data_IF_355366733573
#
_entry.id   IF_355366733573
#
_cell.length_a   1.000
_cell.length_b   1.000
_cell.length_c   1.000
_cell.angle_alpha   90.00
_cell.angle_beta   90.00
_cell.angle_gamma   90.00
#
_symmetry.space_group_name_H-M   'P 1'
#
loop_
_entity.id
_entity.type
_entity.pdbx_description
1 polymer ?
#
# COMPACT_ATOMS: atom_id res chain seq x y z
N UNK A 1 -1.05 23.52 10.24
CA UNK A 1 -1.81 22.38 10.24
C UNK A 1 -0.99 20.43 9.45
N UNK A 2 -1.82 20.07 10.13
CA UNK A 2 -0.67 18.45 9.83
C UNK A 2 -1.83 18.04 8.15
N UNK A 3 0.10 17.36 7.67
CA UNK A 3 -0.25 16.96 6.20
C UNK A 3 -0.12 15.65 6.92
N UNK A 4 -1.45 14.34 6.18
CA UNK A 4 -1.16 12.77 6.10
C UNK A 4 -0.38 12.32 5.79
N UNK A 5 -0.91 12.88 3.93
CA UNK A 5 -0.39 12.06 3.06
C UNK A 5 -0.55 13.54 1.47
N UNK A 6 -0.03 13.35 0.68
CA UNK A 6 0.23 13.99 -0.53
C UNK A 6 -0.84 13.46 -1.71
N UNK A 7 -1.72 14.03 -2.10
CA UNK A 7 -2.44 13.17 -3.63
C UNK A 7 -1.55 13.16 -4.26
N UNK A 8 -0.81 12.72 -5.05
CA UNK A 8 0.26 12.71 -6.11
C UNK A 8 -0.23 12.80 -7.72
N UNK A 9 -0.87 11.99 -8.00
CA UNK A 9 -2.09 11.64 -8.97
C UNK A 9 -3.24 10.88 -8.73
N UNK A 10 -3.94 11.52 -9.95
CA UNK A 10 -5.44 11.12 -9.34
C UNK A 10 -5.87 10.37 -11.27
N UNK A 11 -6.65 9.44 -11.53
CA UNK A 11 -6.79 8.43 -12.40
C UNK A 11 -8.15 8.09 -12.58
N UNK A 12 -8.93 8.70 -13.98
CA UNK A 12 -10.21 8.36 -13.84
C UNK A 12 -10.70 7.55 -15.41
N UNK A 13 -11.38 6.57 -15.29
CA UNK A 13 -12.22 6.20 -16.35
C UNK A 13 -13.61 5.62 -16.23
N UNK A 14 -14.27 5.58 -17.14
CA UNK A 14 -15.62 4.81 -17.69
C UNK A 14 -15.70 3.73 -18.49
N UNK A 15 -16.08 2.35 -17.79
CA UNK A 15 -16.03 0.81 -18.66
C UNK A 15 -17.28 0.91 -19.95
N UNK A 16 -17.44 2.31 -20.23
CA UNK A 16 -18.19 2.54 -21.57
C UNK A 16 -19.12 1.42 -21.55
N UNK A 17 -19.66 1.31 -22.84
CA UNK A 17 -21.02 -0.04 -22.89
C UNK A 17 -20.26 -1.45 -22.87
N UNK A 18 -20.92 -2.28 -21.51
CA UNK A 18 -19.86 -3.72 -21.28
C UNK A 18 -21.25 -4.67 -21.24
N UNK A 19 -20.99 -5.60 -20.91
CA UNK A 19 -22.07 -6.66 -21.06
C UNK A 19 -23.31 -6.50 -19.82
N UNK A 20 -22.81 -5.74 -19.01
CA UNK A 20 -24.40 -5.20 -18.16
C UNK A 20 -23.73 -4.05 -17.47
N UNK A 21 -24.60 -3.24 -16.95
CA UNK A 21 -24.09 -1.64 -16.01
C UNK A 21 -23.68 -2.25 -14.76
N UNK A 22 -23.76 -3.39 -14.50
CA UNK A 22 -23.26 -4.27 -12.96
C UNK A 22 -22.08 -4.74 -13.33
N UNK A 23 -21.39 -5.67 -14.36
CA UNK A 23 -20.46 -5.94 -15.01
C UNK A 23 -18.90 -4.85 -15.08
N UNK A 24 -18.21 -5.80 -13.97
CA UNK A 24 -17.02 -4.91 -13.84
C UNK A 24 -15.82 -5.06 -14.97
N UNK A 25 -15.24 -4.25 -15.46
CA UNK A 25 -14.60 -4.40 -16.35
C UNK A 25 -13.37 -4.08 -16.20
N UNK A 26 -11.67 -5.10 -16.34
CA UNK A 26 -10.78 -4.60 -15.88
C UNK A 26 -10.06 -3.94 -17.03
N UNK A 27 -10.26 -3.31 -18.01
CA UNK A 27 -9.64 -2.78 -18.80
C UNK A 27 -10.11 -1.27 -18.77
N UNK A 28 -11.19 -1.20 -18.33
CA UNK A 28 -11.82 0.40 -17.67
C UNK A 28 -10.72 0.54 -16.25
N UNK A 29 -10.94 -0.50 -16.16
CA UNK A 29 -10.38 0.12 -14.11
C UNK A 29 -8.43 0.09 -14.47
N UNK A 30 -7.79 -0.65 -15.32
CA UNK A 30 -6.86 -0.68 -16.01
C UNK A 30 -6.39 0.70 -16.36
N UNK A 31 -6.78 1.37 -17.08
CA UNK A 31 -7.05 3.06 -17.79
C UNK A 31 -7.41 3.70 -16.34
N UNK A 32 -8.20 3.63 -15.52
CA UNK A 32 -7.86 4.80 -14.48
C UNK A 32 -6.88 4.69 -13.73
N UNK A 33 -5.86 3.35 -13.66
CA UNK A 33 -4.82 2.99 -13.03
C UNK A 33 -3.33 3.71 -13.92
N UNK A 34 -3.12 3.55 -15.02
CA UNK A 34 -2.54 4.21 -16.09
C UNK A 34 -2.32 5.68 -15.77
N UNK A 35 -3.50 5.83 -16.09
CA UNK A 35 -4.15 7.73 -15.57
C UNK A 35 -2.76 8.54 -14.52
N UNK A 36 -3.47 7.63 -13.59
CA UNK A 36 -3.55 8.09 -11.67
C UNK A 36 -1.33 8.10 -12.33
N UNK A 37 -0.91 6.90 -12.24
CA UNK A 37 0.62 6.89 -12.63
C UNK A 37 1.14 7.61 -13.68
N UNK A 38 0.36 7.79 -14.63
CA UNK A 38 0.88 9.05 -15.76
C UNK A 38 0.58 10.58 -14.86
N UNK A 39 -0.48 11.05 -14.59
CA UNK A 39 -0.55 12.22 -13.49
C UNK A 39 0.44 12.54 -12.60
N UNK A 40 0.81 11.22 -11.51
CA UNK A 40 1.57 11.48 -10.31
C UNK A 40 3.24 11.23 -10.96
N UNK A 41 3.41 11.37 -12.27
CA UNK A 41 4.97 10.74 -12.83
C UNK A 41 5.79 9.99 -12.17
N UNK A 42 5.21 8.92 -11.28
CA UNK A 42 6.46 7.70 -11.53
C UNK A 42 5.68 6.15 -11.77
N UNK A 43 6.48 5.81 -11.88
CA UNK A 43 5.95 4.20 -12.07
C UNK A 43 5.17 3.58 -10.87
N UNK A 44 4.23 2.30 -11.50
CA UNK A 44 3.14 1.78 -10.65
C UNK A 44 4.37 1.11 -9.60
N UNK A 45 5.56 0.06 -9.99
CA UNK A 45 6.11 -0.51 -9.07
C UNK A 45 6.36 0.41 -7.87
N UNK A 46 6.45 1.47 -7.84
CA UNK A 46 7.23 1.73 -6.23
C UNK A 46 6.46 2.35 -5.35
N UNK A 47 4.92 1.71 -5.67
CA UNK A 47 3.84 1.91 -4.96
C UNK A 47 3.73 0.40 -3.37
N UNK A 48 4.17 0.24 -2.22
CA UNK A 48 4.18 -0.63 -1.32
C UNK A 48 2.76 -1.25 -0.99
N UNK A 49 1.64 -0.22 -1.23
CA UNK A 49 0.50 -0.57 -0.56
C UNK A 49 -0.75 -0.16 -1.97
N UNK A 50 -1.74 -1.18 -2.03
CA UNK A 50 -2.83 -0.93 -2.58
C UNK A 50 -4.18 -1.36 -1.92
N UNK A 51 -4.90 -0.21 -1.22
CA UNK A 51 -6.05 -0.51 -1.28
C UNK A 51 -7.43 -0.20 -2.35
N UNK A 52 -7.55 -2.16 -2.29
CA UNK A 52 -8.21 -2.23 -3.27
C UNK A 52 -9.96 -1.73 -3.30
N UNK A 53 -10.48 -1.63 -3.87
CA UNK A 53 -12.12 -1.48 -4.22
C UNK A 53 -12.58 -3.05 -3.54
N UNK A 54 -12.12 -3.78 -3.88
CA UNK A 54 -11.99 -5.32 -2.95
C UNK A 54 -13.54 -5.03 -2.19
N UNK A 55 -14.42 -6.00 -3.04
CA UNK A 55 -15.70 -5.83 -2.65
C UNK A 55 -16.06 -7.34 -2.29
N UNK A 56 -15.18 -8.12 -2.39
CA UNK A 56 -15.53 -9.78 -2.00
C UNK A 56 -16.73 -10.60 -2.78
N UNK A 57 -17.05 -9.96 -3.89
CA UNK A 57 -17.63 -10.60 -4.86
C UNK A 57 -16.71 -11.05 -5.95
N UNK A 58 -17.08 -12.42 -6.52
CA UNK A 58 -16.11 -13.28 -7.20
C UNK A 58 -16.09 -12.48 -8.59
N UNK A 59 -16.96 -11.95 -9.21
CA UNK A 59 -16.81 -11.38 -10.77
C UNK A 59 -15.42 -10.03 -10.19
N UNK A 60 -16.15 -8.90 -9.31
CA UNK A 60 -15.43 -7.73 -8.87
C UNK A 60 -14.13 -8.12 -8.65
N UNK A 61 -13.69 -8.82 -8.18
CA UNK A 61 -12.75 -8.92 -7.19
C UNK A 61 -11.36 -9.25 -8.28
N UNK A 62 -12.16 -10.59 -9.40
CA UNK A 62 -11.27 -11.60 -10.04
C UNK A 62 -11.16 -10.13 -11.42
N UNK A 63 -12.13 -9.25 -11.74
CA UNK A 63 -12.17 -8.07 -12.64
C UNK A 63 -10.97 -6.76 -12.19
N UNK A 64 -10.98 -6.79 -10.81
CA UNK A 64 -9.65 -6.06 -10.58
C UNK A 64 -8.65 -6.17 -10.33
N UNK A 65 -8.64 -7.41 -10.29
CA UNK A 65 -6.96 -8.16 -9.87
C UNK A 65 -6.72 -8.21 -11.10
N UNK A 66 -7.54 -8.43 -12.24
CA UNK A 66 -6.83 -8.37 -13.64
C UNK A 66 -6.30 -7.39 -14.06
N UNK A 67 -6.68 -5.73 -14.04
CA UNK A 67 -6.53 -4.79 -14.35
C UNK A 67 -5.29 -4.43 -13.08
N UNK A 68 -5.03 -4.94 -11.94
CA UNK A 68 -4.15 -4.43 -11.12
C UNK A 68 -2.71 -5.17 -11.80
N UNK A 69 -2.90 -6.33 -12.27
CA UNK A 69 -1.88 -7.28 -12.64
C UNK A 69 -1.41 -6.81 -13.69
N UNK A 70 -2.27 -6.04 -14.86
CA UNK A 70 -1.84 -5.87 -16.12
C UNK A 70 -0.76 -4.26 -16.14
N UNK A 71 -1.31 -3.59 -15.25
CA UNK A 71 -0.63 -2.32 -14.73
C UNK A 71 0.80 -2.47 -13.86
N UNK A 72 0.64 -3.30 -13.13
CA UNK A 72 1.55 -3.68 -12.08
C UNK A 72 2.84 -4.53 -12.66
N UNK A 73 2.62 -5.37 -13.46
CA UNK A 73 3.26 -6.54 -14.07
C UNK A 73 4.07 -6.17 -15.57
N UNK A 74 3.52 -4.98 -15.81
CA UNK A 74 4.14 -4.22 -17.26
C UNK A 74 5.53 -3.71 -16.88
N UNK A 75 6.72 -4.82 -17.18
CA UNK A 75 8.08 -3.99 -17.15
C UNK A 75 8.50 -4.47 -15.44
N UNK A 76 7.62 -5.15 -14.76
CA UNK A 76 7.97 -5.55 -13.40
C UNK A 76 7.83 -7.15 -13.45
N UNK A 77 9.35 -7.60 -13.10
CA UNK A 77 9.64 -8.61 -12.66
C UNK A 77 9.51 -9.46 -11.27
N UNK A 78 9.33 -8.32 -10.00
CA UNK A 78 9.50 -8.22 -8.74
C UNK A 78 7.76 -9.20 -8.11
N UNK A 79 8.20 -10.24 -7.56
CA UNK A 79 7.10 -11.07 -7.07
C UNK A 79 6.28 -10.77 -5.32
N UNK A 80 5.58 -10.20 -5.23
CA UNK A 80 4.98 -10.35 -3.29
C UNK A 80 5.69 -9.21 -2.73
N UNK A 81 5.88 -7.99 -4.08
CA UNK A 81 6.87 -6.64 -3.12
C UNK A 81 5.67 -5.79 -2.33
N UNK A 82 4.18 -5.77 -3.14
CA UNK A 82 3.06 -4.87 -3.30
C UNK A 82 2.12 -5.65 -2.13
N UNK A 83 2.10 -4.87 -1.10
CA UNK A 83 0.79 -4.94 -0.08
C UNK A 83 -0.54 -4.73 -0.15
N UNK A 84 -1.42 -5.79 -0.87
CA UNK A 84 -2.79 -5.34 -1.17
C UNK A 84 -4.07 -5.99 -0.32
N UNK A 85 -4.56 -4.88 0.45
CA UNK A 85 -6.10 -4.86 0.71
C UNK A 85 -7.08 -4.25 0.79
N UNK A 86 -8.49 -4.43 1.73
CA UNK A 86 -9.44 -3.82 1.55
C UNK A 86 -10.09 -3.22 2.74
N UNK A 87 -10.13 -2.05 3.38
CA UNK A 87 -10.72 -1.31 4.25
C UNK A 87 -12.19 -1.98 4.07
N UNK A 88 -12.84 -2.15 3.18
CA UNK A 88 -14.47 -3.06 3.51
C UNK A 88 -14.13 -4.61 4.13
N UNK A 89 -12.94 -4.77 4.35
CA UNK A 89 -13.15 -6.16 5.00
C UNK A 89 -13.06 -6.04 6.68
N UNK A 90 -12.51 -4.77 6.85
CA UNK A 90 -13.28 -4.84 8.29
C UNK A 90 -14.34 -3.77 9.07
N UNK A 91 -14.37 -2.95 7.67
CA UNK A 91 -15.86 -2.02 8.32
C UNK A 91 -16.96 -2.17 7.29
N UNK A 92 -16.97 -3.15 5.93
CA UNK A 92 -18.18 -3.24 5.08
C UNK A 92 -18.05 -2.29 3.95
N UNK A 93 -18.90 -2.68 3.52
CA UNK A 93 -19.16 -1.17 2.05
C UNK A 93 -20.01 -0.52 2.32
N UNK A 94 -19.17 0.75 2.62
CA UNK A 94 -19.34 2.01 3.07
C UNK A 94 -20.05 3.26 2.20
N UNK A 95 -20.76 2.20 0.50
CA UNK A 95 -21.28 2.52 -0.33
C UNK A 95 -21.06 3.93 -1.28
N UNK A 96 -21.38 4.88 -0.85
CA UNK A 96 -21.14 6.49 -1.46
C UNK A 96 -19.58 6.98 -0.61
N UNK A 97 -18.96 6.75 0.43
CA UNK A 97 -18.03 6.69 1.29
C UNK A 97 -17.26 5.78 1.55
N UNK A 98 -17.09 4.73 0.06
CA UNK A 98 -16.30 3.71 0.00
C UNK A 98 -14.88 3.91 -0.69
N UNK A 99 -14.82 4.97 -1.45
CA UNK A 99 -13.51 5.72 -1.52
C UNK A 99 -12.90 6.20 -0.71
N UNK A 100 -13.38 7.32 0.13
CA UNK A 100 -13.34 7.87 1.47
C UNK A 100 -12.30 7.58 2.57
N UNK A 101 -13.42 5.96 2.91
CA UNK A 101 -12.98 5.33 3.65
C UNK A 101 -11.49 4.53 3.26
N UNK A 102 -10.99 4.44 2.25
CA UNK A 102 -10.00 3.52 1.73
C UNK A 102 -8.74 4.44 1.54
N UNK A 103 -9.55 6.07 1.41
CA UNK A 103 -8.54 6.86 1.10
C UNK A 103 -7.78 7.28 2.46
N UNK A 104 -8.76 7.14 3.49
CA UNK A 104 -8.45 7.52 4.84
C UNK A 104 -7.57 6.50 5.49
N UNK A 105 -7.76 5.42 5.28
CA UNK A 105 -6.81 3.99 5.36
C UNK A 105 -5.42 4.48 4.96
N UNK A 106 -5.14 4.63 3.75
CA UNK A 106 -4.16 4.85 3.04
C UNK A 106 -3.55 5.85 3.68
N UNK A 107 -4.06 7.24 3.75
CA UNK A 107 -3.46 8.12 4.21
C UNK A 107 -3.29 7.98 6.06
N UNK A 108 -3.34 7.27 6.38
CA UNK A 108 -3.15 6.53 8.23
C UNK A 108 -1.84 5.90 7.94
N UNK A 109 -1.72 4.55 6.63
CA UNK A 109 -0.91 3.63 6.71
C UNK A 109 0.23 4.91 6.60
N UNK A 110 0.75 5.36 5.67
CA UNK A 110 1.47 6.39 4.96
C UNK A 110 1.96 7.27 6.69
N UNK A 111 1.01 7.92 7.27
CA UNK A 111 1.36 8.93 8.22
C UNK A 111 2.11 8.03 9.76
N UNK A 112 1.38 6.68 9.80
CA UNK A 112 1.78 6.26 10.79
C UNK A 112 3.02 5.00 10.62
N UNK A 113 3.34 5.01 9.09
CA UNK A 113 4.47 4.24 8.38
C UNK A 113 4.13 2.85 8.76
N UNK A 114 2.78 2.15 8.84
CA UNK A 114 2.04 1.10 8.76
C UNK A 114 1.47 0.33 8.03
N UNK A 115 1.76 -0.87 7.55
CA UNK A 115 0.76 -1.79 6.66
C UNK A 115 -0.32 -2.48 7.43
N UNK A 116 -1.82 -2.16 7.27
CA UNK A 116 -2.94 -2.15 7.90
C UNK A 116 -3.03 -3.58 7.36
N UNK A 117 -3.54 -4.57 8.14
CA UNK A 117 -4.31 -5.99 7.85
C UNK A 117 -5.61 -5.92 6.90
N UNK A 118 -5.53 -6.95 6.13
CA UNK A 118 -6.78 -7.01 5.79
C UNK A 118 -7.47 -8.09 6.36
N UNK A 119 -8.23 -8.69 6.97
CA UNK A 119 -9.33 -9.62 7.54
C UNK A 119 -10.05 -10.10 7.25
N UNK A 120 -10.33 -11.14 7.83
CA UNK A 120 -12.04 -12.01 7.21
C UNK A 120 -11.07 -12.82 5.84
N UNK A 121 -9.93 -13.25 5.98
CA UNK A 121 -9.13 -13.63 4.49
C UNK A 121 -8.55 -15.39 5.17
N UNK A 122 -9.49 -16.34 5.32
CA UNK A 122 -8.78 -17.63 5.94
C UNK A 122 -8.18 -18.61 4.38
N UNK A 123 -8.50 -18.49 3.19
CA UNK A 123 -7.97 -18.81 2.24
C UNK A 123 -8.10 -17.97 0.65
N UNK A 124 -7.28 -17.34 0.08
CA UNK A 124 -7.17 -16.84 -0.92
C UNK A 124 -7.59 -17.44 -2.20
N UNK A 125 -8.50 -16.47 -3.20
CA UNK A 125 -9.14 -16.90 -4.57
C UNK A 125 -7.82 -17.93 -5.02
N UNK A 126 -7.69 -18.91 -5.40
CA UNK A 126 -6.80 -19.31 -6.44
C UNK A 126 -6.32 -19.10 -7.98
N UNK A 127 -8.07 -18.75 -8.20
CA UNK A 127 -8.04 -18.25 -9.53
C UNK A 127 -7.07 -16.74 -9.47
N UNK A 128 -6.90 -16.42 -8.63
CA UNK A 128 -5.99 -15.04 -8.73
C UNK A 128 -4.31 -14.91 -9.18
N UNK A 129 -3.79 -16.51 -8.57
CA UNK A 129 -2.42 -16.70 -8.97
C UNK A 129 -1.70 -16.14 -8.20
N UNK A 130 -2.21 -15.50 -7.01
CA UNK A 130 -1.66 -14.00 -6.58
C UNK A 130 0.06 -14.07 -6.31
N UNK A 131 0.82 -15.62 -6.16
CA UNK A 131 2.05 -15.44 -6.05
C UNK A 131 2.80 -15.14 -7.34
N UNK A 132 2.34 -15.17 -8.45
CA UNK A 132 3.04 -15.08 -8.95
C UNK A 132 2.97 -13.65 -9.61
N UNK A 133 2.81 -12.79 -9.29
CA UNK A 133 2.61 -11.33 -8.69
C UNK A 133 3.04 -10.21 -8.39
N UNK A 134 3.73 -9.43 -8.05
CA UNK A 134 3.63 -8.26 -7.50
C UNK A 134 2.94 -8.09 -6.14
N UNK A 135 1.79 -8.70 -6.19
CA UNK A 135 1.04 -8.82 -4.90
C UNK A 135 1.30 -9.46 -3.98
N UNK A 136 1.01 -9.35 -3.10
CA UNK A 136 0.70 -10.03 -1.81
C UNK A 136 -0.39 -9.93 -0.75
N UNK A 137 -1.49 -10.77 -0.33
CA UNK A 137 -2.27 -10.42 0.51
C UNK A 137 -1.92 -9.81 2.17
N UNK A 138 -1.57 -8.89 2.83
CA UNK A 138 -1.51 -8.35 3.85
C UNK A 138 -2.43 -9.06 4.77
N UNK A 139 -2.35 -9.75 5.41
CA UNK A 139 -2.52 -10.15 6.35
C UNK A 139 -2.77 -9.73 8.23
N UNK A 140 -1.37 -9.46 7.96
CA UNK A 140 -0.97 -8.63 9.54
C UNK A 140 -0.65 -7.50 9.55
N UNK A 141 -0.76 -6.24 10.84
CA UNK A 141 -0.17 -5.42 11.25
C UNK A 141 1.27 -5.75 10.80
N UNK A 142 2.04 -4.63 9.74
CA UNK A 142 3.16 -4.97 9.72
C UNK A 142 3.99 -3.47 9.86
N UNK A 143 5.16 -3.15 10.37
CA UNK A 143 5.92 -2.27 10.16
C UNK A 143 6.24 -1.24 8.20
N UNK A 144 5.77 -0.39 7.59
CA UNK A 144 5.95 0.10 6.61
C UNK A 144 7.92 0.38 6.34
N UNK A 145 8.76 -0.37 6.24
CA UNK A 145 9.78 -0.25 5.88
C UNK A 145 10.07 1.03 4.77
N UNK A 146 11.22 1.60 5.25
CA UNK A 146 11.72 2.89 4.49
C UNK A 146 12.31 2.32 3.04
N UNK A 147 12.59 3.14 2.18
CA UNK A 147 13.42 2.45 0.69
C UNK A 147 14.00 3.73 0.17
N UNK A 148 15.21 3.49 -0.50
CA UNK A 148 15.60 5.00 -1.56
C UNK A 148 14.65 5.63 -1.95
N UNK A 149 13.15 5.93 -1.94
CA UNK A 149 11.75 5.96 -2.81
C UNK A 149 10.84 6.23 -1.58
N UNK A 150 10.17 7.61 -1.25
CA UNK A 150 9.06 7.73 -0.48
C UNK A 150 7.89 6.93 -0.45
N UNK A 151 7.26 6.69 0.62
CA UNK A 151 6.39 5.32 0.60
C UNK A 151 5.49 5.89 0.10
N UNK A 152 4.43 4.77 -0.92
CA UNK A 152 3.43 5.18 -2.12
C UNK A 152 2.57 4.45 -1.80
N UNK A 153 1.27 5.10 -2.02
CA UNK A 153 0.27 4.18 -1.89
C UNK A 153 -0.97 3.76 -3.03
N UNK A 154 -1.66 3.15 -3.97
CA UNK A 154 -2.58 3.33 -4.44
C UNK A 154 -4.04 3.02 -3.95
N UNK A 155 -4.75 3.91 -4.09
CA UNK A 155 -6.39 3.74 -3.67
C UNK A 155 -7.36 3.46 -4.84
N UNK A 156 -8.28 2.19 -4.85
CA UNK A 156 -8.69 2.05 -5.96
C UNK A 156 -10.43 2.43 -5.77
N UNK A 157 -11.51 3.05 -5.99
CA UNK A 157 -12.74 3.37 -6.00
C UNK A 157 -13.51 3.02 -7.39
N UNK A 158 -14.43 1.73 -7.54
CA UNK A 158 -15.00 1.08 -9.01
C UNK A 158 -16.79 1.35 -8.72
N UNK A 159 -17.08 2.29 -9.37
CA UNK A 159 -18.62 2.17 -9.16
C UNK A 159 -19.23 1.32 -9.86
N UNK A 160 -20.66 0.91 -9.50
CA UNK A 160 -21.34 0.44 -10.54
C UNK A 160 -21.81 1.56 -11.73
N UNK A 161 -22.17 0.97 -12.94
CA UNK A 161 -22.20 1.93 -13.68
C UNK A 161 -20.65 1.97 -14.75
N UNK A 162 -19.75 1.49 -14.31
CA UNK A 162 -18.29 1.49 -14.69
C UNK A 162 -17.71 2.73 -14.95
N UNK A 163 -18.02 3.81 -13.71
CA UNK A 163 -17.45 4.61 -13.14
C UNK A 163 -15.68 4.57 -12.14
N UNK A 164 -15.24 4.92 -13.02
CA UNK A 164 -13.78 4.14 -12.02
C UNK A 164 -12.66 5.39 -11.61
N UNK A 165 -12.10 5.21 -10.47
CA UNK A 165 -11.04 6.32 -9.99
C UNK A 165 -10.09 5.80 -9.28
N UNK A 166 -8.77 5.66 -9.51
CA UNK A 166 -7.79 5.52 -8.90
C UNK A 166 -7.03 6.89 -8.17
N UNK A 167 -6.73 6.93 -7.09
CA UNK A 167 -5.79 7.81 -6.45
C UNK A 167 -4.33 7.80 -6.25
N UNK A 168 -3.28 8.17 -6.15
CA UNK A 168 -1.91 8.05 -5.85
C UNK A 168 -1.21 8.53 -4.65
N UNK A 169 -0.92 8.31 -3.60
CA UNK A 169 -0.53 8.83 -2.67
C UNK A 169 0.62 8.79 -2.49
N UNK A 170 1.40 9.74 -1.79
CA UNK A 170 2.59 9.92 -1.11
C UNK A 170 2.51 9.97 0.17
N UNK A 171 3.24 9.68 1.19
CA UNK A 171 4.09 10.39 1.98
C UNK A 171 4.60 11.39 2.26
N UNK A 172 4.17 12.22 3.33
CA UNK A 172 4.47 13.73 3.70
C UNK A 172 5.80 13.63 4.56
N UNK A 173 6.97 14.37 3.77
CA UNK A 173 8.36 14.11 4.70
C UNK A 173 7.99 15.49 5.43
N UNK A 174 7.80 15.69 6.22
CA UNK A 174 7.89 16.91 7.23
C UNK A 174 8.84 16.66 8.35
N UNK A 175 10.34 17.69 7.83
CA UNK A 175 11.64 17.53 8.77
C UNK A 175 11.43 18.13 10.10
N UNK A 176 10.04 18.11 10.28
CA UNK A 176 9.98 18.62 11.47
C UNK A 176 8.62 17.71 12.20
N UNK A 177 8.39 16.95 11.76
CA UNK A 177 6.98 16.06 12.72
C UNK A 177 7.38 15.74 14.03
N UNK A 178 8.01 15.94 15.10
CA UNK A 178 8.09 15.03 16.06
C UNK A 178 7.08 13.86 15.93
N UNK A 179 8.14 12.66 15.24
CA UNK A 179 7.21 11.19 15.62
C UNK A 179 6.70 10.97 16.44
N UNK A 180 5.62 11.18 17.05
CA UNK A 180 4.77 10.64 18.62
C UNK A 180 4.92 9.28 18.14
N UNK A 181 5.23 7.75 18.87
CA UNK A 181 5.18 6.79 18.88
C UNK A 181 3.58 6.50 19.43
N UNK A 182 2.66 6.27 17.96
CA UNK A 182 1.61 5.65 18.69
C UNK A 182 1.39 4.35 19.36
N UNK A 183 2.17 3.42 19.21
CA UNK A 183 2.26 1.64 19.91
C UNK A 183 3.52 1.87 21.12
N UNK A 184 3.32 2.33 22.17
CA UNK A 184 4.11 1.62 23.51
C UNK A 184 4.53 -0.10 23.10
N UNK A 185 4.73 -0.59 22.21
CA UNK A 185 5.55 -2.22 21.94
C UNK A 185 6.30 -2.20 21.80
N UNK A 186 6.95 -2.79 21.90
CA UNK A 186 8.32 -3.31 21.71
C UNK A 186 8.58 -4.08 20.36
N UNK A 187 9.59 -3.48 19.78
CA UNK A 187 9.97 -3.56 18.92
C UNK A 187 11.34 -4.18 18.57
N UNK A 188 10.97 -5.65 17.28
CA UNK A 188 12.56 -6.27 16.67
C UNK A 188 13.14 -5.22 15.72
N UNK A 189 14.70 -5.49 16.56
CA UNK A 189 15.49 -4.58 15.14
C UNK A 189 16.35 -5.84 14.44
N UNK A 190 16.57 -6.00 13.18
CA UNK A 190 16.84 -7.34 12.58
C UNK A 190 18.14 -6.62 11.89
N UNK A 191 19.17 -6.77 12.74
CA UNK A 191 20.89 -6.66 11.86
C UNK A 191 21.67 -8.13 11.50
N UNK A 192 22.25 -7.69 10.34
CA UNK A 192 22.40 -9.32 9.77
C UNK A 192 24.21 -8.40 9.08
N UNK A 193 24.72 -9.05 9.16
CA UNK A 193 26.30 -8.85 8.36
C UNK A 193 26.93 -10.17 7.99
N UNK A 194 27.52 -9.76 6.81
CA UNK A 194 28.74 -11.05 6.50
C UNK A 194 29.56 -11.72 7.17
N UNK A 195 29.61 -11.18 8.31
CA UNK A 195 30.95 -11.98 9.56
C UNK A 195 30.41 -11.70 11.06
N UNK A 196 31.18 -12.64 12.05
CA UNK A 196 30.78 -11.83 13.05
C UNK A 196 31.28 -10.91 13.85
N UNK A 197 32.33 -10.56 13.14
CA UNK A 197 33.20 -8.68 13.56
C UNK A 197 31.86 -7.86 13.44
N UNK A 198 32.10 -7.61 11.73
CA UNK A 198 31.06 -6.43 11.55
C UNK A 198 29.79 -6.83 12.06
N UNK A 199 29.27 -7.89 12.50
CA UNK A 199 27.92 -8.39 13.25
C UNK A 199 28.27 -7.68 14.45
N UNK A 200 29.06 -7.82 15.30
CA UNK A 200 29.84 -7.24 17.09
C UNK A 200 29.50 -5.92 16.51
N UNK A 201 30.19 -5.00 15.47
CA UNK A 201 30.17 -3.92 15.21
C UNK A 201 28.71 -3.11 15.34
N UNK A 202 27.79 -3.65 14.34
CA UNK A 202 26.52 -3.18 13.69
C UNK A 202 25.52 -2.93 14.94
N UNK A 203 25.75 -4.45 15.94
CA UNK A 203 25.11 -3.94 17.27
C UNK A 203 25.71 -3.27 18.13
N UNK A 204 26.85 -2.67 18.32
CA UNK A 204 27.16 -1.75 18.93
C UNK A 204 26.84 -0.30 18.91
N UNK A 205 27.01 -0.43 17.62
CA UNK A 205 26.37 0.93 16.96
C UNK A 205 25.12 1.05 17.11
N UNK A 206 23.96 0.23 16.88
CA UNK A 206 22.83 0.50 16.93
C UNK A 206 22.47 0.68 18.32
N UNK A 207 23.14 -0.03 19.84
CA UNK A 207 22.14 0.22 21.03
C UNK A 207 23.38 1.85 21.45
N UNK A 208 24.01 2.18 20.78
CA UNK A 208 24.54 3.47 21.14
C UNK A 208 23.55 4.82 20.74
N UNK A 209 23.41 4.75 19.49
CA UNK A 209 22.26 5.11 18.70
C UNK A 209 20.70 5.17 19.79
N UNK A 210 20.41 4.07 20.38
CA UNK A 210 19.26 3.74 20.89
C UNK A 210 19.23 4.50 22.44
N UNK A 211 20.49 4.27 23.02
CA UNK A 211 20.99 5.36 24.10
C UNK A 211 21.00 6.25 24.24
N UNK A 212 21.36 6.71 23.17
CA UNK A 212 21.53 8.68 22.98
C UNK A 212 20.09 9.41 22.99
N UNK A 213 20.29 10.70 23.08
CA UNK A 213 19.62 11.86 23.67
C UNK A 213 18.53 11.86 22.31
N UNK A 214 18.58 11.21 21.19
CA UNK A 214 17.94 11.44 19.54
C UNK A 214 17.27 9.65 19.37
N UNK A 215 17.46 8.79 20.50
CA UNK A 215 17.28 7.54 20.39
C UNK A 215 15.68 7.49 19.84
N UNK A 216 14.67 8.38 19.30
CA UNK A 216 13.45 8.23 19.09
C UNK A 216 13.88 8.19 17.09
N UNK A 217 14.81 9.28 17.22
CA UNK A 217 14.89 9.44 15.67
C UNK A 217 15.64 8.02 14.99
N UNK A 218 17.02 8.16 15.80
CA UNK A 218 18.01 6.92 14.94
C UNK A 218 17.38 5.48 15.04
N UNK A 219 16.53 5.24 16.71
CA UNK A 219 15.57 3.90 16.48
C UNK A 219 14.46 3.98 14.91
N UNK A 220 13.95 4.58 14.78
CA UNK A 220 13.13 5.03 13.23
C UNK A 220 14.27 4.33 12.07
N UNK A 221 15.18 5.15 11.92
CA UNK A 221 16.12 5.31 11.17
C UNK A 221 16.84 3.43 11.02
N UNK A 222 17.23 2.67 12.36
CA UNK A 222 17.50 1.56 12.69
C UNK A 222 16.15 0.42 11.95
N UNK A 223 14.52 0.89 12.17
CA UNK A 223 13.64 -0.41 11.93
C UNK A 223 13.57 -0.05 10.23
N UNK A 224 13.73 1.01 9.97
CA UNK A 224 13.87 1.47 8.47
C UNK A 224 14.81 0.80 7.36
N UNK A 225 16.10 0.11 8.00
CA UNK A 225 16.99 -0.87 7.04
C UNK A 225 16.27 -2.31 6.46
#
# INVERSE_FOLDING_TARGET
DRIYSVIRGIGTSSDGRFKSIYAPRSSGQAKALRRAYQDAGFEPESVGLIEAHGTGTTAGDLAEFEGLKEVFSENNDKKQHIALGSVKSQIGHTKAAAGIAGLIKASLALHHKTLPPTINIETPNPKLGIEDTPFYLNTESRPWASSEVPRRAGVSSFGFGGTNFHFVLEEHDSLNASQERLLETPELILINAENPENLNKQCKEALEKVESESANQHFLELISQ
#
